data_IF_075412157137
#
_entry.id   IF_075412157137
#
_cell.length_a   1.000
_cell.length_b   1.000
_cell.length_c   1.000
_cell.angle_alpha   90.00
_cell.angle_beta   90.00
_cell.angle_gamma   90.00
#
_symmetry.space_group_name_H-M   'P 1'
#
loop_
_entity.id
_entity.type
_entity.pdbx_description
1 polymer ?
#
# COMPACT_ATOMS: atom_id res chain seq x y z
N UNK A 1 -53.57 -33.02 24.55
CA UNK A 1 -53.39 -31.91 23.45
C UNK A 1 -51.78 -30.95 24.68
N UNK A 2 -51.66 -30.67 25.72
CA UNK A 2 -50.93 -29.72 26.30
C UNK A 2 -49.45 -30.05 25.73
N UNK A 3 -49.09 -31.49 26.11
CA UNK A 3 -47.96 -32.46 25.81
C UNK A 3 -47.25 -32.42 24.38
N UNK A 4 -48.11 -31.86 23.48
CA UNK A 4 -48.14 -32.42 21.59
C UNK A 4 -47.51 -30.75 21.39
N UNK A 5 -48.29 -30.03 21.90
CA UNK A 5 -48.29 -28.56 21.37
C UNK A 5 -46.72 -28.05 22.07
N UNK A 6 -46.11 -28.56 23.51
CA UNK A 6 -44.67 -28.44 23.56
C UNK A 6 -43.47 -28.99 23.24
N UNK A 7 -44.18 -30.30 21.98
CA UNK A 7 -42.95 -30.86 21.34
C UNK A 7 -42.78 -29.80 20.31
N UNK A 8 -44.11 -29.48 18.97
CA UNK A 8 -44.26 -28.63 18.01
C UNK A 8 -42.87 -27.39 18.45
N UNK A 9 -43.40 -27.05 19.57
CA UNK A 9 -42.75 -25.79 19.57
C UNK A 9 -41.35 -25.88 19.98
N UNK A 10 -40.91 -26.87 20.53
CA UNK A 10 -38.96 -26.85 20.32
C UNK A 10 -38.28 -27.43 18.95
N UNK A 11 -39.41 -28.37 18.16
CA UNK A 11 -38.95 -28.66 16.98
C UNK A 11 -38.99 -27.38 15.64
N UNK A 12 -39.39 -26.84 16.09
CA UNK A 12 -39.40 -25.57 15.56
C UNK A 12 -38.49 -24.52 15.82
N UNK A 13 -38.19 -24.18 17.22
CA UNK A 13 -37.27 -24.25 17.34
C UNK A 13 -35.68 -23.86 17.41
N UNK A 14 -35.55 -25.27 17.20
CA UNK A 14 -34.10 -26.09 16.84
C UNK A 14 -33.72 -26.12 15.44
N UNK A 15 -35.24 -25.95 14.29
CA UNK A 15 -35.00 -25.60 12.96
C UNK A 15 -34.69 -24.62 12.96
N UNK A 16 -35.24 -23.38 13.02
CA UNK A 16 -34.54 -21.99 12.97
C UNK A 16 -33.79 -21.99 13.41
N UNK A 17 -33.34 -21.96 14.56
CA UNK A 17 -31.35 -21.90 14.69
C UNK A 17 -30.59 -22.52 13.95
N UNK A 18 -31.16 -23.76 13.38
CA UNK A 18 -30.24 -24.19 12.62
C UNK A 18 -30.01 -23.81 10.95
N UNK A 19 -31.21 -23.33 10.35
CA UNK A 19 -31.13 -22.44 9.21
C UNK A 19 -30.39 -21.23 9.68
N UNK A 20 -30.78 -20.25 10.63
CA UNK A 20 -30.07 -19.22 10.75
C UNK A 20 -28.04 -19.31 11.04
N UNK A 21 -27.78 -20.35 11.86
CA UNK A 21 -26.46 -21.30 11.64
C UNK A 21 -25.65 -21.05 10.07
N UNK A 22 -26.77 -21.90 9.71
CA UNK A 22 -25.97 -22.46 8.04
C UNK A 22 -26.36 -20.71 7.43
N UNK A 23 -26.96 -20.59 7.65
CA UNK A 23 -27.09 -18.92 6.67
C UNK A 23 -26.30 -18.23 6.88
N UNK A 24 -26.01 -17.82 8.41
CA UNK A 24 -24.82 -17.91 8.84
C UNK A 24 -22.79 -18.30 8.16
N UNK A 25 -23.15 -19.21 7.69
CA UNK A 25 -21.93 -19.92 7.58
C UNK A 25 -21.81 -19.94 6.05
N UNK A 26 -22.59 -19.52 5.72
CA UNK A 26 -22.53 -19.67 4.40
C UNK A 26 -22.15 -18.23 3.66
N UNK A 27 -22.94 -16.84 4.56
CA UNK A 27 -22.07 -15.86 4.74
C UNK A 27 -20.49 -15.34 4.72
N UNK A 28 -20.55 -16.31 6.19
CA UNK A 28 -19.37 -15.67 6.33
C UNK A 28 -17.99 -16.68 5.28
N UNK A 29 -18.57 -17.68 4.77
CA UNK A 29 -17.59 -18.57 3.90
C UNK A 29 -17.23 -17.87 2.41
N UNK A 30 -19.11 -17.35 2.05
CA UNK A 30 -18.78 -16.40 0.86
C UNK A 30 -18.01 -15.10 1.11
N UNK A 31 -17.82 -14.66 2.12
CA UNK A 31 -16.56 -13.49 2.07
C UNK A 31 -15.33 -13.56 2.30
N UNK A 32 -14.76 -15.18 2.12
CA UNK A 32 -13.93 -15.55 1.68
C UNK A 32 -13.39 -15.55 0.55
N UNK A 33 -12.20 -15.65 0.65
CA UNK A 33 -11.25 -16.19 -0.85
C UNK A 33 -11.10 -17.67 -1.28
N UNK A 34 -11.81 -18.54 -1.80
CA UNK A 34 -11.50 -19.91 -1.95
C UNK A 34 -11.24 -20.64 -3.16
N UNK A 35 -10.14 -19.61 -3.99
CA UNK A 35 -10.08 -20.53 -5.41
C UNK A 35 -8.69 -20.27 -5.56
N UNK A 36 -7.97 -20.05 -4.23
CA UNK A 36 -6.66 -19.89 -3.88
C UNK A 36 -5.82 -21.68 -3.24
N UNK A 37 -5.23 -21.74 -4.04
CA UNK A 37 -4.82 -23.35 -3.48
C UNK A 37 -3.69 -23.37 -2.08
N UNK A 38 -3.94 -24.34 -1.49
CA UNK A 38 -3.60 -23.70 0.07
C UNK A 38 -2.07 -23.50 0.00
N UNK A 39 -1.32 -22.77 1.01
CA UNK A 39 -0.29 -22.08 0.62
C UNK A 39 1.00 -23.23 1.12
N UNK A 40 2.07 -23.27 0.05
CA UNK A 40 2.82 -24.52 0.11
C UNK A 40 4.27 -23.86 1.15
N UNK A 41 4.10 -24.07 2.74
CA UNK A 41 5.09 -23.68 3.56
C UNK A 41 6.84 -24.33 3.29
N UNK A 42 6.46 -25.72 2.02
CA UNK A 42 7.98 -26.15 1.52
C UNK A 42 8.86 -25.61 0.99
N UNK A 43 7.93 -24.89 -0.33
CA UNK A 43 8.13 -23.91 -0.59
C UNK A 43 8.86 -22.49 0.04
N UNK A 44 7.92 -22.05 0.74
CA UNK A 44 8.31 -20.75 1.27
C UNK A 44 9.86 -21.28 1.66
N UNK A 45 10.06 -21.97 2.79
CA UNK A 45 11.34 -22.19 3.37
C UNK A 45 12.64 -22.19 2.29
N UNK A 46 12.20 -22.73 1.53
CA UNK A 46 13.53 -22.63 0.18
C UNK A 46 13.68 -21.57 -0.54
N UNK A 47 12.34 -20.76 -0.75
CA UNK A 47 12.38 -19.39 -1.08
C UNK A 47 14.19 -18.52 -1.35
N UNK A 48 14.81 -18.23 -2.65
CA UNK A 48 15.73 -17.89 -2.49
C UNK A 48 15.90 -16.39 -1.64
N UNK A 49 16.75 -15.47 -0.71
CA UNK A 49 16.26 -14.36 -0.23
C UNK A 49 16.17 -12.79 -1.37
N UNK A 50 17.13 -13.51 -2.21
CA UNK A 50 17.01 -12.59 -3.47
C UNK A 50 15.61 -12.34 -4.54
N UNK A 51 14.85 -13.41 -4.26
CA UNK A 51 13.79 -13.68 -4.74
C UNK A 51 12.41 -13.04 -4.23
N UNK A 52 12.85 -13.16 -2.84
CA UNK A 52 12.17 -12.85 -2.03
C UNK A 52 12.23 -11.30 -1.55
N UNK A 53 12.94 -10.76 -1.71
CA UNK A 53 13.40 -9.24 -1.64
C UNK A 53 12.55 -8.61 -3.03
N UNK A 54 13.22 -9.10 -3.90
CA UNK A 54 12.08 -8.36 -5.32
C UNK A 54 10.97 -8.80 -5.71
N UNK A 55 10.04 -9.78 -4.82
CA UNK A 55 8.40 -10.32 -4.49
C UNK A 55 8.54 -8.80 -3.55
N UNK A 56 9.24 -8.85 -2.22
CA UNK A 56 8.86 -7.77 -1.22
C UNK A 56 8.83 -6.22 -2.57
N UNK A 57 9.78 -5.69 -3.11
CA UNK A 57 9.55 -4.54 -3.21
C UNK A 57 8.43 -4.63 -4.67
N UNK A 58 8.10 -5.50 -5.61
CA UNK A 58 6.81 -5.71 -6.25
C UNK A 58 5.96 -5.42 -5.78
N UNK A 59 5.38 -6.23 -4.76
CA UNK A 59 4.06 -6.04 -3.68
C UNK A 59 3.95 -4.46 -2.84
N UNK A 60 4.79 -4.08 -2.44
CA UNK A 60 4.71 -2.83 -1.72
C UNK A 60 4.74 -1.51 -2.61
N UNK A 61 5.15 -1.99 -4.12
CA UNK A 61 5.14 -0.76 -5.00
C UNK A 61 3.94 -0.57 -5.49
N UNK A 62 3.01 -1.99 -5.41
CA UNK A 62 1.82 -2.04 -6.21
C UNK A 62 0.88 -2.06 -5.01
N UNK A 63 0.60 -2.27 -4.24
CA UNK A 63 -0.22 -2.65 -3.19
C UNK A 63 -1.42 -1.09 -3.09
N UNK A 64 -0.47 0.12 -2.77
CA UNK A 64 -1.62 1.29 -3.05
C UNK A 64 -2.63 1.59 -3.72
N UNK A 65 -2.11 0.98 -5.21
CA UNK A 65 -2.42 1.19 -6.29
C UNK A 65 -3.04 -0.09 -6.93
N UNK A 66 -3.34 -1.14 -5.98
CA UNK A 66 -3.99 -2.78 -6.43
C UNK A 66 -5.03 -2.78 -7.46
N UNK A 67 -6.11 -1.80 -7.50
CA UNK A 67 -7.18 -1.43 -8.60
C UNK A 67 -7.08 -0.28 -9.50
N UNK A 68 -5.84 0.09 -9.60
CA UNK A 68 -5.79 1.10 -10.55
C UNK A 68 -4.53 0.83 -11.14
N UNK A 69 -3.94 1.38 -12.79
CA UNK A 69 -3.01 1.49 -13.46
C UNK A 69 -1.83 2.12 -12.65
N UNK A 70 -0.61 1.12 -12.58
CA UNK A 70 0.62 1.41 -12.20
C UNK A 70 1.53 1.72 -13.24
N UNK A 71 2.95 1.76 -13.80
CA UNK A 71 3.47 2.22 -14.67
C UNK A 71 4.22 0.51 -15.07
N UNK A 72 4.11 -0.08 -13.92
CA UNK A 72 4.17 -1.78 -14.44
C UNK A 72 2.76 -2.18 -15.01
N UNK A 73 1.90 -2.03 -14.27
CA UNK A 73 0.50 -2.66 -14.89
C UNK A 73 -0.22 -1.52 -15.74
N UNK A 74 -0.14 -1.07 -16.80
CA UNK A 74 -0.21 -0.19 -17.67
C UNK A 74 -1.64 -0.60 -18.78
N UNK A 75 -2.97 -0.39 -18.86
CA UNK A 75 -3.65 -0.77 -20.19
C UNK A 75 -4.63 -1.49 -19.39
N UNK A 76 -5.53 -1.92 -20.26
CA UNK A 76 -6.77 -2.50 -20.09
C UNK A 76 -6.91 -4.01 -19.09
N UNK A 77 -5.95 -4.62 -19.45
CA UNK A 77 -5.63 -5.73 -18.47
C UNK A 77 -4.21 -5.63 -17.24
N UNK A 78 -4.09 -4.36 -16.89
CA UNK A 78 -3.42 -3.99 -16.25
C UNK A 78 -3.76 -5.01 -14.72
N UNK A 79 -4.90 -5.19 -14.61
CA UNK A 79 -5.09 -5.75 -13.04
C UNK A 79 -4.88 -7.13 -13.20
N UNK A 80 -5.55 -7.86 -14.47
CA UNK A 80 -5.13 -9.21 -14.62
C UNK A 80 -3.53 -9.62 -14.72
N UNK A 81 -3.13 -8.59 -15.36
CA UNK A 81 -1.60 -8.81 -15.14
C UNK A 81 -1.08 -9.00 -13.60
N UNK A 82 -1.49 -8.00 -12.78
CA UNK A 82 -0.80 -8.08 -11.47
C UNK A 82 -1.29 -8.93 -10.67
N UNK A 83 -2.66 -9.95 -11.00
CA UNK A 83 -3.32 -10.75 -10.13
C UNK A 83 -2.20 -12.06 -10.70
N UNK A 84 -2.25 -12.32 -12.11
CA UNK A 84 -0.99 -13.11 -12.06
C UNK A 84 0.13 -13.19 -11.87
N UNK A 85 1.08 -12.02 -11.83
CA UNK A 85 1.87 -11.74 -11.01
C UNK A 85 2.31 -12.40 -9.59
N UNK A 86 1.30 -11.98 -8.65
CA UNK A 86 1.07 -11.87 -7.10
C UNK A 86 0.56 -13.58 -7.02
N UNK A 87 -0.10 -13.95 -8.07
CA UNK A 87 -0.27 -15.40 -7.73
C UNK A 87 0.66 -16.18 -7.75
N UNK A 88 1.53 -16.25 -9.31
CA UNK A 88 2.94 -16.52 -9.43
C UNK A 88 3.85 -16.42 -8.51
N UNK A 89 3.57 -15.24 -7.68
CA UNK A 89 4.54 -15.43 -6.11
C UNK A 89 4.24 -15.95 -4.83
N UNK A 90 3.45 -16.06 -4.71
CA UNK A 90 2.43 -16.79 -4.06
C UNK A 90 2.44 -18.49 -4.43
N UNK A 91 2.41 -18.68 -5.35
CA UNK A 91 3.03 -20.18 -6.02
C UNK A 91 4.23 -20.53 -5.81
N UNK A 92 5.44 -19.95 -5.25
CA UNK A 92 6.75 -19.86 -5.40
C UNK A 92 7.32 -19.56 -4.22
N UNK A 93 5.96 -20.09 -2.90
CA UNK A 93 6.03 -19.20 -1.65
C UNK A 93 6.08 -18.14 -1.04
N UNK A 94 5.83 -17.49 -1.41
CA UNK A 94 6.34 -15.81 -0.83
C UNK A 94 4.69 -15.40 -0.48
N UNK A 95 4.87 -15.15 1.27
CA UNK A 95 3.62 -15.31 1.91
C UNK A 95 2.81 -14.04 1.78
N UNK A 96 3.84 -13.18 2.19
CA UNK A 96 2.95 -12.02 2.25
C UNK A 96 1.90 -11.29 0.86
N UNK A 97 2.24 -12.21 -0.87
CA UNK A 97 1.88 -11.95 -1.61
C UNK A 97 0.00 -12.65 -1.76
N UNK A 98 0.03 -14.44 -1.20
CA UNK A 98 -0.72 -15.12 -0.79
C UNK A 98 -1.83 -14.62 0.23
N UNK A 99 -1.24 -13.79 1.33
CA UNK A 99 -2.11 -13.07 2.34
C UNK A 99 -2.76 -12.05 2.17
N UNK A 100 -2.03 -11.10 0.99
CA UNK A 100 -2.71 -9.74 0.31
C UNK A 100 -3.73 -9.98 -0.83
N UNK A 101 -3.45 -11.87 -1.39
CA UNK A 101 -4.61 -12.33 -2.15
C UNK A 101 -6.13 -13.05 -1.54
N UNK A 102 -5.73 -12.91 -0.33
CA UNK A 102 -6.86 -13.81 0.46
C UNK A 102 -7.94 -12.08 0.45
N UNK A 103 -7.34 -11.26 0.40
CA UNK A 103 -8.31 -9.79 0.83
C UNK A 103 -8.41 -9.33 -0.50
N UNK A 104 -7.49 -9.35 -1.80
CA UNK A 104 -7.60 -8.52 -2.85
C UNK A 104 -7.43 -9.16 -3.95
N UNK A 105 -8.68 -8.95 -4.45
CA UNK A 105 -8.57 -9.61 -6.20
C UNK A 105 -8.52 -8.93 -6.98
N UNK A 106 -7.41 -8.53 -7.83
CA UNK A 106 -7.02 -7.40 -8.34
C UNK A 106 -7.89 -7.48 -10.28
N UNK A 107 -8.14 -8.06 -10.75
CA UNK A 107 -9.03 -8.34 -11.58
C UNK A 107 -10.22 -7.88 -11.59
N UNK A 108 -10.52 -8.37 -10.80
CA UNK A 108 -12.32 -8.34 -10.39
C UNK A 108 -12.53 -6.93 -9.70
N UNK A 109 -11.61 -6.30 -8.57
CA UNK A 109 -11.70 -5.56 -7.95
C UNK A 109 -12.61 -5.80 -6.36
N UNK A 110 -12.78 -6.95 -6.46
CA UNK A 110 -12.73 -7.59 -5.14
C UNK A 110 -12.31 -7.45 -4.04
N UNK A 111 -13.08 -6.94 -2.80
CA UNK A 111 -12.49 -7.28 -1.69
C UNK A 111 -12.80 -8.29 -0.55
N UNK A 112 -12.22 -9.42 0.20
CA UNK A 112 -12.55 -10.29 1.27
C UNK A 112 -12.37 -9.45 2.44
N UNK A 113 -12.63 -10.64 2.84
CA UNK A 113 -12.61 -10.78 4.75
C UNK A 113 -11.57 -10.54 5.05
N UNK A 114 -11.24 -9.39 5.57
CA UNK A 114 -9.84 -9.07 6.45
C UNK A 114 -9.30 -10.23 7.69
N UNK A 115 -10.31 -10.39 8.08
CA UNK A 115 -9.68 -10.83 9.48
C UNK A 115 -8.99 -11.61 9.82
N UNK A 116 -9.01 -12.85 9.32
CA UNK A 116 -8.24 -14.16 9.10
C UNK A 116 -6.75 -14.00 8.04
N UNK A 117 -6.56 -13.15 7.33
CA UNK A 117 -5.23 -12.95 6.93
C UNK A 117 -4.90 -12.33 7.85
N UNK A 118 -5.31 -10.75 8.18
CA UNK A 118 -4.63 -10.18 9.24
C UNK A 118 -4.29 -10.45 10.70
N UNK A 119 -4.95 -11.48 10.72
CA UNK A 119 -4.61 -12.22 12.58
C UNK A 119 -3.29 -13.37 11.92
N UNK A 120 -3.16 -13.76 10.81
CA UNK A 120 -1.63 -14.15 9.91
C UNK A 120 -0.72 -12.96 10.21
N UNK A 121 -0.59 -12.06 9.85
CA UNK A 121 0.35 -11.13 9.42
C UNK A 121 0.47 -10.78 11.05
N UNK A 122 -0.26 -10.71 12.05
CA UNK A 122 0.30 -10.60 13.66
C UNK A 122 1.33 -11.56 13.55
N UNK A 123 0.98 -12.43 13.57
CA UNK A 123 1.66 -13.57 13.84
C UNK A 123 2.97 -13.31 13.43
N UNK A 124 2.95 -13.44 11.78
CA UNK A 124 4.38 -12.96 11.46
C UNK A 124 5.19 -11.52 12.04
N UNK A 125 4.65 -10.50 12.49
CA UNK A 125 4.84 -9.15 12.60
C UNK A 125 5.22 -9.48 14.36
N UNK A 126 4.82 -10.60 15.34
CA UNK A 126 5.18 -10.68 16.39
C UNK A 126 6.26 -11.77 16.43
N UNK A 127 6.33 -12.41 15.34
CA UNK A 127 7.51 -13.51 14.99
C UNK A 127 9.14 -12.19 14.54
N UNK A 128 8.47 -10.76 14.59
CA UNK A 128 9.94 -10.28 14.13
C UNK A 128 9.36 -10.01 12.65
N UNK A 129 8.88 -10.45 11.92
CA UNK A 129 8.83 -10.22 10.26
C UNK A 129 8.07 -8.71 9.60
N UNK A 130 9.62 -7.81 9.71
CA UNK A 130 9.18 -6.50 9.28
C UNK A 130 8.25 -6.45 7.88
N UNK A 131 8.03 -7.12 6.89
CA UNK A 131 7.55 -7.16 6.02
C UNK A 131 6.00 -7.18 6.24
N UNK A 132 5.64 -7.42 7.32
CA UNK A 132 4.24 -8.03 7.97
C UNK A 132 3.88 -7.09 8.67
N UNK A 133 4.86 -6.35 9.39
CA UNK A 133 4.28 -5.24 9.94
C UNK A 133 4.04 -4.08 9.12
N UNK A 134 4.70 -4.30 8.16
CA UNK A 134 4.56 -2.79 6.77
C UNK A 134 3.49 -2.75 6.15
N UNK A 135 3.08 -4.43 6.06
CA UNK A 135 2.18 -4.86 5.01
C UNK A 135 0.55 -4.74 5.67
N UNK A 136 0.42 -5.02 7.07
CA UNK A 136 -0.82 -4.83 7.99
C UNK A 136 -1.47 -3.68 7.71
N UNK A 137 -0.98 -2.73 7.61
CA UNK A 137 -1.49 -1.73 7.42
C UNK A 137 -2.42 -1.40 6.63
N UNK A 138 -1.39 -1.35 5.12
CA UNK A 138 -2.00 -0.89 3.82
C UNK A 138 -3.00 -1.98 3.91
N UNK A 139 -3.08 -3.43 4.19
CA UNK A 139 -4.36 -4.24 4.27
C UNK A 139 -5.23 -4.05 5.13
N UNK A 140 -5.03 -3.38 6.46
CA UNK A 140 -6.05 -2.78 7.60
C UNK A 140 -6.89 -1.78 6.46
N UNK A 141 -6.16 -0.96 6.43
CA UNK A 141 -6.86 0.32 5.57
C UNK A 141 -8.17 0.11 4.14
N UNK A 142 -7.94 -1.36 3.81
CA UNK A 142 -8.55 -1.82 2.47
C UNK A 142 -10.32 -2.16 3.52
N UNK A 143 -10.56 -2.48 4.55
CA UNK A 143 -11.59 -3.24 5.55
C UNK A 143 -12.52 -1.70 5.11
N UNK A 144 -14.17 -2.21 5.90
CA UNK A 144 -14.84 -0.91 5.94
C UNK A 144 -14.48 -0.03 6.88
N UNK A 145 -15.42 0.69 7.32
CA UNK A 145 -14.84 2.36 8.19
C UNK A 145 -14.91 1.52 9.54
N UNK A 146 -15.50 0.79 9.86
CA UNK A 146 -15.35 -0.16 11.22
C UNK A 146 -14.26 -0.90 11.45
N UNK A 147 -14.16 -1.49 10.35
CA UNK A 147 -12.77 -2.34 10.32
C UNK A 147 -11.41 -1.25 10.41
N UNK A 148 -11.76 -0.79 9.51
CA UNK A 148 -10.37 0.50 9.64
C UNK A 148 -10.20 1.12 10.99
N UNK A 149 -11.46 1.60 12.03
CA UNK A 149 -11.09 2.22 13.24
C UNK A 149 -10.61 1.00 14.03
N UNK A 150 -11.05 -0.05 14.17
CA UNK A 150 -10.76 -1.41 14.45
C UNK A 150 -9.36 -2.10 15.02
N UNK A 151 -8.59 -1.66 13.74
CA UNK A 151 -7.45 -2.02 13.64
C UNK A 151 -6.31 -1.26 13.92
N UNK A 152 -6.45 0.54 13.66
CA UNK A 152 -6.08 1.41 13.39
C UNK A 152 -5.03 1.46 14.55
N UNK A 153 -4.58 1.29 15.76
CA UNK A 153 -3.59 1.29 16.83
C UNK A 153 -2.96 0.73 16.13
N UNK A 154 -3.13 -0.93 16.57
CA UNK A 154 -2.21 -1.81 16.16
C UNK A 154 -1.43 -1.69 14.73
N UNK A 155 -1.59 -1.11 13.39
CA UNK A 155 -1.17 -1.00 12.01
C UNK A 155 -0.49 0.41 12.51
N UNK A 156 -0.46 1.29 13.10
CA UNK A 156 0.21 2.41 13.49
C UNK A 156 1.20 2.24 14.11
N UNK A 157 0.93 1.02 15.10
CA UNK A 157 2.24 0.54 16.34
C UNK A 157 3.11 -0.36 15.34
N UNK A 158 2.52 -1.13 14.12
CA UNK A 158 3.50 -1.87 13.38
C UNK A 158 3.86 -1.03 12.57
N UNK A 159 3.68 -0.17 11.65
CA UNK A 159 4.23 1.17 11.20
C UNK A 159 5.28 1.51 11.54
N UNK A 160 5.83 2.09 13.12
CA UNK A 160 6.43 2.30 13.95
C UNK A 160 7.30 1.34 14.22
N UNK A 161 7.38 0.55 13.95
CA UNK A 161 8.44 -0.81 14.55
C UNK A 161 8.36 -1.47 13.18
N UNK A 162 8.41 -1.27 12.08
CA UNK A 162 8.75 -1.81 10.97
C UNK A 162 9.80 -0.81 10.39
N UNK A 163 9.57 0.61 10.81
CA UNK A 163 10.36 1.63 10.21
C UNK A 163 11.46 1.69 11.35
N UNK A 164 11.46 1.09 12.82
CA UNK A 164 12.85 1.34 13.19
C UNK A 164 13.66 -0.23 12.99
N UNK A 165 12.93 -1.41 12.39
CA UNK A 165 13.57 -2.17 11.63
C UNK A 165 14.49 -1.80 10.00
N UNK A 166 14.18 -0.74 10.25
CA UNK A 166 14.36 -0.11 8.95
C UNK A 166 13.94 -0.52 7.86
N UNK A 167 12.82 -1.39 7.70
CA UNK A 167 12.23 -1.76 6.23
C UNK A 167 11.52 -1.01 5.24
N UNK A 168 12.02 -0.71 4.22
CA UNK A 168 11.84 0.07 3.30
C UNK A 168 10.25 0.43 3.20
N UNK A 169 9.55 -0.25 3.22
CA UNK A 169 7.92 0.17 3.13
C UNK A 169 7.53 0.78 4.11
N UNK A 170 7.44 0.63 5.38
CA UNK A 170 7.47 0.97 6.55
C UNK A 170 7.90 2.49 6.37
N UNK A 171 9.06 2.96 5.74
CA UNK A 171 10.22 4.18 5.92
C UNK A 171 9.31 5.13 5.27
N UNK A 172 8.52 4.65 3.73
CA UNK A 172 8.07 5.31 2.61
C UNK A 172 6.51 6.00 3.76
N UNK A 173 6.13 5.59 4.23
CA UNK A 173 4.92 5.42 5.03
C UNK A 173 5.21 6.38 6.29
N UNK A 174 5.91 6.35 7.14
CA UNK A 174 6.23 6.96 8.44
C UNK A 174 6.72 8.09 7.82
N UNK A 175 8.02 7.96 6.67
CA UNK A 175 8.50 9.21 6.44
C UNK A 175 7.46 10.30 5.68
N UNK A 176 6.04 10.36 5.57
CA UNK A 176 5.85 11.48 5.24
C UNK A 176 5.21 11.67 6.70
N UNK A 177 4.50 10.74 7.25
CA UNK A 177 3.96 10.91 8.77
C UNK A 177 4.58 11.79 9.40
N UNK A 178 6.19 11.32 9.42
CA UNK A 178 7.07 12.72 10.35
C UNK A 178 6.96 13.93 9.36
N UNK A 179 6.94 14.28 8.18
CA UNK A 179 7.30 15.04 7.34
C UNK A 179 6.14 16.09 7.77
N UNK A 180 4.26 15.49 7.96
CA UNK A 180 3.88 16.34 7.67
C UNK A 180 3.03 16.14 9.40
N UNK A 181 3.56 15.59 10.44
CA UNK A 181 3.20 15.40 11.80
C UNK A 181 1.50 15.02 12.08
N UNK A 182 1.44 14.17 11.53
CA UNK A 182 0.06 13.28 11.31
C UNK A 182 0.32 12.18 11.80
N UNK A 183 -1.09 11.59 12.01
CA UNK A 183 -1.40 9.76 12.89
C UNK A 183 -0.89 9.76 13.82
N UNK A 184 -0.71 10.80 14.32
CA UNK A 184 0.01 10.30 15.67
C UNK A 184 1.58 10.39 15.39
N UNK A 185 2.16 10.42 14.54
CA UNK A 185 3.70 10.78 14.55
C UNK A 185 4.04 12.34 14.70
N UNK A 186 5.03 12.39 15.70
CA UNK A 186 5.33 14.31 15.85
C UNK A 186 6.15 14.79 14.66
N UNK A 187 5.63 16.15 14.52
CA UNK A 187 6.35 16.90 13.10
C UNK A 187 7.83 16.56 13.38
N UNK A 188 8.73 16.05 12.10
CA UNK A 188 10.47 16.19 12.05
C UNK A 188 10.42 15.62 10.47
N UNK A 189 10.54 17.07 9.82
CA UNK A 189 10.37 17.08 8.45
C UNK A 189 11.96 16.24 8.02
N UNK A 190 12.70 16.81 8.29
CA UNK A 190 14.78 15.85 8.41
C UNK A 190 13.97 14.55 8.46
N UNK A 191 14.17 14.19 9.90
CA UNK A 191 13.83 12.82 9.76
C UNK A 191 12.68 12.26 8.71
N UNK A 192 11.67 12.43 8.37
CA UNK A 192 10.92 12.02 7.67
C UNK A 192 11.10 12.03 5.83
N UNK A 193 12.08 13.10 5.49
CA UNK A 193 12.87 13.14 4.23
C UNK A 193 13.79 11.80 4.26
N UNK A 194 14.41 11.96 5.27
CA UNK A 194 15.98 10.53 5.35
C UNK A 194 15.25 9.52 5.37
N UNK A 195 13.51 8.99 5.90
CA UNK A 195 13.39 7.95 5.73
C UNK A 195 12.73 7.78 4.33
N UNK A 196 11.79 8.29 3.75
CA UNK A 196 11.66 8.50 2.76
C UNK A 196 12.86 8.20 1.44
N UNK A 197 13.90 8.82 1.40
CA UNK A 197 15.07 8.87 0.82
C UNK A 197 15.60 7.15 0.55
N UNK A 198 15.72 6.85 2.07
CA UNK A 198 16.19 5.33 2.45
C UNK A 198 15.38 4.46 1.30
N UNK A 199 14.19 4.36 1.86
CA UNK A 199 13.01 3.89 0.95
C UNK A 199 13.22 3.89 -0.92
N UNK A 200 13.33 5.13 -0.81
CA UNK A 200 13.52 5.16 -2.67
C UNK A 200 14.82 4.60 -2.80
N UNK A 201 16.08 4.26 -2.23
CA UNK A 201 17.04 3.86 -2.76
C UNK A 201 17.26 2.62 -2.25
N UNK A 202 16.32 1.99 -2.00
CA UNK A 202 16.05 0.55 -1.17
C UNK A 202 14.99 -0.25 -2.39
N UNK A 203 14.51 1.01 -3.55
CA UNK A 203 13.71 0.52 -4.32
C UNK A 203 12.28 0.62 -4.07
N UNK A 204 11.47 1.44 -3.52
CA UNK A 204 10.37 1.64 -2.50
C UNK A 204 9.78 3.20 -3.44
N UNK A 205 8.63 2.92 -3.19
CA UNK A 205 7.88 3.91 -2.87
C UNK A 205 8.01 5.42 -2.25
N UNK A 206 9.05 6.17 -1.65
CA UNK A 206 9.47 7.03 -1.07
C UNK A 206 9.68 7.99 -1.61
N UNK A 207 9.64 8.14 -3.03
CA UNK A 207 9.59 9.15 -3.92
C UNK A 207 8.20 10.13 -3.99
N UNK A 208 7.52 9.43 -3.87
CA UNK A 208 6.19 10.18 -3.83
C UNK A 208 5.85 10.30 -2.49
N UNK A 209 6.09 9.94 -1.14
CA UNK A 209 6.08 10.46 -0.30
C UNK A 209 6.42 11.71 -0.13
N UNK A 210 7.82 12.10 -0.70
CA UNK A 210 8.47 13.28 -0.98
C UNK A 210 7.76 14.48 -1.83
N UNK A 211 7.08 13.67 -3.22
CA UNK A 211 6.56 14.75 -3.96
C UNK A 211 5.52 15.26 -3.36
N UNK A 212 4.24 14.47 -2.32
CA UNK A 212 3.17 14.36 -2.02
C UNK A 212 3.18 16.00 -0.92
N UNK A 213 4.10 15.69 -0.05
CA UNK A 213 5.03 16.56 0.64
C UNK A 213 5.14 17.70 0.07
N UNK A 214 5.58 17.97 -1.10
CA UNK A 214 6.39 19.35 -1.20
C UNK A 214 4.67 19.53 -1.66
N UNK A 215 4.30 18.94 -2.70
CA UNK A 215 2.98 19.29 -3.28
C UNK A 215 1.87 20.00 -2.51
N UNK A 216 2.19 19.67 -1.24
CA UNK A 216 1.36 20.60 0.04
C UNK A 216 1.98 21.75 0.58
N UNK A 217 3.32 21.86 0.40
CA UNK A 217 3.95 23.23 0.57
C UNK A 217 3.33 24.94 -0.22
N UNK A 218 2.80 24.39 -1.53
CA UNK A 218 2.75 25.29 -2.34
C UNK A 218 4.13 25.34 -3.44
N UNK A 219 3.73 26.21 -4.62
CA UNK A 219 4.69 26.67 -5.59
C UNK A 219 4.88 27.76 -5.78
N UNK A 220 5.48 28.43 -5.06
CA UNK A 220 5.33 29.64 -4.76
C UNK A 220 7.12 30.52 -5.63
N UNK A 221 7.98 29.31 -5.59
CA UNK A 221 9.22 30.12 -6.29
C UNK A 221 9.62 28.70 -7.65
N UNK A 222 10.94 29.22 -8.55
CA UNK A 222 11.57 28.54 -9.45
C UNK A 222 11.87 27.23 -8.72
N UNK A 223 12.61 27.27 -7.47
CA UNK A 223 13.58 26.13 -6.68
C UNK A 223 12.46 25.15 -6.35
N UNK A 224 11.23 25.87 -5.67
CA UNK A 224 9.94 24.51 -5.24
C UNK A 224 9.80 23.74 -6.23
N UNK A 225 9.18 24.16 -7.91
CA UNK A 225 9.28 23.84 -8.68
C UNK A 225 9.92 23.15 -9.63
N UNK A 226 11.53 23.39 -8.97
CA UNK A 226 12.36 22.70 -9.38
C UNK A 226 12.54 21.15 -8.91
N UNK A 227 12.10 21.37 -7.42
CA UNK A 227 12.57 20.10 -6.44
C UNK A 227 11.02 18.97 -6.85
N UNK A 228 10.04 19.81 -6.64
CA UNK A 228 8.50 19.15 -6.81
C UNK A 228 8.88 18.30 -8.26
N UNK A 229 8.94 18.81 -9.37
CA UNK A 229 9.05 18.27 -10.63
C UNK A 229 10.41 17.45 -10.48
N UNK A 230 11.39 16.94 -10.06
CA UNK A 230 12.32 16.20 -9.90
C UNK A 230 11.73 14.77 -8.78
N UNK A 231 11.08 15.03 -7.83
CA UNK A 231 10.18 13.78 -7.34
C UNK A 231 9.32 13.60 -7.63
N UNK A 232 9.04 14.12 -8.76
CA UNK A 232 7.99 13.59 -9.35
C UNK A 232 8.06 12.59 -10.54
N UNK A 233 9.33 13.14 -11.17
CA UNK A 233 10.25 11.86 -12.02
C UNK A 233 10.29 11.22 -11.18
N UNK A 234 10.51 10.89 -10.24
CA UNK A 234 11.17 9.42 -9.23
C UNK A 234 9.77 8.86 -8.89
N UNK A 235 8.93 9.29 -8.57
CA UNK A 235 7.42 8.81 -7.79
C UNK A 235 6.90 8.41 -8.96
N UNK A 236 6.63 8.96 -10.10
CA UNK A 236 6.33 8.38 -11.49
C UNK A 236 7.14 6.80 -11.80
N UNK A 237 8.00 6.57 -11.31
CA UNK A 237 8.30 4.94 -11.53
C UNK A 237 7.34 3.47 -11.02
N UNK A 238 6.87 4.91 -9.87
CA UNK A 238 5.72 3.62 -9.18
C UNK A 238 4.17 3.79 -9.16
N UNK A 239 3.91 5.24 -9.47
CA UNK A 239 2.35 5.32 -9.33
C UNK A 239 2.03 6.76 -10.65
N UNK A 240 1.19 6.55 -11.84
CA UNK A 240 0.78 6.96 -12.15
C UNK A 240 0.30 8.26 -12.37
N UNK A 241 -0.40 8.64 -10.93
CA UNK A 241 -0.85 10.06 -10.81
C UNK A 241 0.33 10.84 -10.96
N UNK A 242 1.67 10.32 -10.90
CA UNK A 242 3.48 11.05 -10.49
C UNK A 242 3.57 11.77 -11.78
N UNK A 243 3.13 11.55 -12.95
CA UNK A 243 3.03 12.48 -14.25
C UNK A 243 4.11 13.48 -13.85
N UNK A 244 4.99 13.68 -14.23
CA UNK A 244 6.07 14.92 -14.49
C UNK A 244 5.31 15.95 -15.57
N UNK A 245 4.43 15.73 -16.41
CA UNK A 245 4.28 16.21 -17.48
C UNK A 245 2.53 17.23 -16.43
N UNK A 246 1.95 16.64 -15.85
CA UNK A 246 0.95 17.00 -15.17
C UNK A 246 1.72 18.59 -14.38
N UNK A 247 2.77 18.55 -13.82
CA UNK A 247 3.69 19.33 -13.44
C UNK A 247 4.03 20.88 -14.13
N UNK A 248 4.79 20.63 -15.16
CA UNK A 248 5.38 21.20 -16.23
C UNK A 248 3.77 22.13 -16.52
N UNK A 249 2.52 20.83 -17.03
CA UNK A 249 1.35 22.19 -17.23
C UNK A 249 0.75 22.77 -16.35
N UNK A 250 1.18 22.51 -15.19
CA UNK A 250 0.51 23.31 -13.60
C UNK A 250 1.95 24.74 -13.84
N UNK A 251 3.15 24.57 -13.79
CA UNK A 251 3.88 25.51 -13.97
C UNK A 251 3.62 26.59 -14.93
N UNK A 252 3.71 26.15 -16.27
CA UNK A 252 2.99 27.00 -17.17
C UNK A 252 1.52 27.57 -17.21
N UNK A 253 1.11 27.29 -16.25
CA UNK A 253 -0.12 27.73 -16.37
C UNK A 253 0.04 29.38 -15.11
N UNK A 254 0.43 28.45 -14.16
CA UNK A 254 0.41 29.67 -12.89
C UNK A 254 1.90 30.74 -13.15
N UNK A 255 2.55 30.09 -13.81
CA UNK A 255 3.56 31.09 -14.09
C UNK A 255 3.32 31.71 -15.71
N UNK A 256 2.51 32.46 -15.57
CA UNK A 256 2.00 32.95 -17.56
C UNK A 256 3.28 33.84 -17.47
N UNK A 257 4.24 33.78 -17.34
CA UNK A 257 5.54 34.81 -17.52
C UNK A 257 6.50 34.17 -18.35
N UNK A 258 7.39 34.81 -19.33
CA UNK A 258 8.64 34.14 -20.43
C UNK A 258 9.14 33.34 -19.12
N UNK A 259 9.21 33.47 -17.96
CA UNK A 259 10.22 32.70 -16.77
C UNK A 259 9.62 31.52 -16.56
N UNK A 260 8.40 31.45 -16.22
CA UNK A 260 7.94 29.99 -16.62
C UNK A 260 8.18 29.02 -17.53
N UNK A 261 7.87 29.40 -18.60
CA UNK A 261 8.03 28.45 -20.14
C UNK A 261 9.33 28.57 -19.90
N UNK A 262 10.15 29.58 -19.47
CA UNK A 262 11.96 29.03 -19.90
C UNK A 262 12.47 28.21 -18.57
N UNK A 263 11.46 27.93 -17.50
CA UNK A 263 11.68 27.13 -16.52
C UNK A 263 11.22 25.99 -16.96
N UNK A 264 10.33 25.89 -17.46
CA UNK A 264 9.31 24.24 -17.62
C UNK A 264 9.70 23.65 -18.70
N UNK A 265 10.62 24.32 -19.64
CA UNK A 265 11.23 23.77 -21.08
C UNK A 265 12.65 23.33 -20.54
N UNK A 266 13.55 23.93 -19.26
CA UNK A 266 14.72 23.78 -18.72
C UNK A 266 14.34 22.15 -18.05
N UNK A 267 12.77 22.47 -17.37
CA UNK A 267 12.78 21.21 -16.56
C UNK A 267 12.42 19.66 -17.62
N UNK A 268 11.75 19.78 -18.38
CA UNK A 268 11.29 18.78 -19.93
C UNK A 268 12.40 18.31 -20.30
N UNK A 269 13.40 18.92 -20.41
CA UNK A 269 14.52 18.81 -21.33
C UNK A 269 15.80 17.83 -19.99
N UNK A 270 15.08 18.54 -18.55
CA UNK A 270 16.15 17.97 -17.51
C UNK A 270 15.58 16.33 -17.21
N UNK A 271 16.91 15.26 -17.33
CA UNK A 271 16.43 13.83 -16.39
C UNK A 271 16.71 13.91 -15.59
N UNK A 272 16.38 14.18 -14.00
CA UNK A 272 16.71 14.08 -12.41
C UNK A 272 17.29 12.29 -12.71
N UNK A 273 18.74 12.28 -11.59
CA UNK A 273 18.64 11.13 -11.19
C UNK A 273 17.80 11.16 -9.63
N UNK A 274 17.61 10.58 -8.52
CA UNK A 274 17.58 10.35 -7.34
C UNK A 274 18.86 10.98 -6.82
N UNK A 275 20.13 10.74 -7.26
CA UNK A 275 20.78 11.89 -5.79
C UNK A 275 20.37 13.17 -6.51
N UNK A 276 20.23 13.61 -7.80
CA UNK A 276 20.16 15.24 -8.27
C UNK A 276 18.81 15.41 -7.37
N UNK A 277 17.76 14.93 -7.14
CA UNK A 277 16.65 15.01 -6.26
C UNK A 277 16.98 15.06 -4.74
N UNK A 278 17.71 14.23 -4.56
CA UNK A 278 18.53 14.23 -2.84
C UNK A 278 19.14 15.71 -2.27
N UNK A 279 20.36 15.57 -3.56
CA UNK A 279 20.97 17.41 -3.44
C UNK A 279 20.45 18.61 -3.59
N UNK A 280 18.85 18.43 -4.04
CA UNK A 280 17.85 19.65 -3.91
C UNK A 280 17.22 19.78 -2.39
N UNK A 281 17.51 19.02 -1.86
CA UNK A 281 16.08 18.80 -0.28
C UNK A 281 14.82 18.93 -0.50
N UNK A 282 14.63 19.27 0.59
CA UNK A 282 13.11 19.87 0.45
C UNK A 282 13.03 21.28 0.53
N UNK A 283 13.60 21.92 1.26
CA UNK A 283 13.82 23.48 1.49
C UNK A 283 14.58 24.30 2.34
N UNK A 284 14.65 25.47 2.32
CA UNK A 284 15.73 26.20 3.55
C UNK A 284 14.47 25.75 4.62
N UNK A 285 14.96 25.49 5.43
CA UNK A 285 13.71 25.28 6.97
C UNK A 285 13.93 26.38 7.85
#
# INVERSE_FOLDING_TARGET
>A
MKRLLNGLGKVALIAGAIGLLGGMALYAYSRERHDLPPFDHAKAAVLPAKTRAQYERDLFNEIREWNTGTPKYMGKDGTNRREADWLAMARDGYELAYITLQILQPSTGIRYEIKKPLARLSQLAEGGHAGAMCLYPELSNMGSDDERAKYREQALAYWRRGAELEHPGCLSSVGFFLMTGIQGFPKDVQAGFEASVKAARAGYDGASSVAVYLARQGMTSATNWTRYYCWQVQASQFITQADPWIVLRKLRRQLESSDGQALAAKLEAWRPTLEDCIALKLGDE
#
